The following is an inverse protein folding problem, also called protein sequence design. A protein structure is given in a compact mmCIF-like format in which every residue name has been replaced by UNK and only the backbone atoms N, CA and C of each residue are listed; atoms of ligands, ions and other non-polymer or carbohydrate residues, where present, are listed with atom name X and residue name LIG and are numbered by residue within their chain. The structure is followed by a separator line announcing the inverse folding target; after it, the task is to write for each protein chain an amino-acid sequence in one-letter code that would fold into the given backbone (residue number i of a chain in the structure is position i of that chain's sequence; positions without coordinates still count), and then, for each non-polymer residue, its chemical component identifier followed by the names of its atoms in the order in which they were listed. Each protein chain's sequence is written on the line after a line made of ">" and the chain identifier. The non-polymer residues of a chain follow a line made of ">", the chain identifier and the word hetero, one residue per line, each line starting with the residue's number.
data_IF_984999147067
#
_entry.id   IF_984999147067
#
_cell.length_a   1.000
_cell.length_b   1.000
_cell.length_c   1.000
_cell.angle_alpha   90.00
_cell.angle_beta   90.00
_cell.angle_gamma   90.00
#
_symmetry.space_group_name_H-M   'P 1'
#
loop_
_entity.id
_entity.type
_entity.pdbx_description
1 polymer ?
#
# COMPACT_ATOMS: atom_id res chain seq x y z
N UNK A 1 -8.53 -12.27 17.95
CA UNK A 1 -6.98 -11.15 17.84
C UNK A 1 -7.36 -9.97 16.96
N UNK A 2 -7.59 -8.93 17.57
CA UNK A 2 -7.97 -7.73 16.94
C UNK A 2 -6.77 -6.94 16.64
N UNK A 3 -6.74 -6.61 15.55
CA UNK A 3 -5.22 -5.73 14.60
C UNK A 3 -5.65 -4.32 14.57
N UNK A 4 -4.70 -4.05 15.24
CA UNK A 4 -4.60 -1.82 14.13
C UNK A 4 -4.14 -2.20 13.14
N UNK A 5 -4.66 -1.26 12.01
CA UNK A 5 -3.83 -1.40 11.03
C UNK A 5 -3.91 0.45 10.48
N UNK A 6 -2.28 0.33 10.43
CA UNK A 6 -2.03 1.52 10.21
C UNK A 6 -1.52 1.60 8.43
N UNK A 7 -2.06 2.12 7.85
CA UNK A 7 -1.56 2.61 6.59
C UNK A 7 -0.86 3.64 6.51
N UNK A 8 0.54 3.59 6.30
CA UNK A 8 1.32 5.13 6.04
C UNK A 8 1.21 5.84 5.07
N UNK A 9 0.50 6.95 4.59
CA UNK A 9 0.86 7.59 3.63
C UNK A 9 1.66 9.20 3.71
N UNK A 10 1.90 9.69 2.80
CA UNK A 10 2.31 10.97 2.37
C UNK A 10 1.84 12.36 2.70
N UNK A 11 0.42 11.91 2.27
CA UNK A 11 -0.32 13.09 3.25
C UNK A 11 -1.25 12.47 4.13
N UNK A 12 -1.87 11.29 4.76
CA UNK A 12 -2.71 10.86 5.33
C UNK A 12 -2.35 9.36 6.29
N UNK A 13 -2.15 9.49 7.25
CA UNK A 13 -2.15 8.05 8.09
C UNK A 13 -3.54 7.65 8.16
N UNK A 14 -3.85 6.22 7.26
CA UNK A 14 -5.58 5.97 7.80
C UNK A 14 -5.71 4.79 8.67
N UNK A 15 -6.08 4.83 10.01
CA UNK A 15 -6.36 3.88 10.71
C UNK A 15 -7.57 3.38 10.99
N UNK A 16 -7.23 1.79 10.85
CA UNK A 16 -8.76 1.04 11.25
C UNK A 16 -8.20 -0.03 12.58
N UNK A 17 -9.19 -0.90 13.27
CA UNK A 17 -8.97 -1.38 13.58
C UNK A 17 -9.78 -2.92 14.04
N UNK A 18 -9.75 -4.17 13.49
CA UNK A 18 -10.85 -5.19 13.35
C UNK A 18 -11.83 -5.21 13.84
N UNK A 19 -13.38 -5.53 13.51
CA UNK A 19 -14.46 -5.45 14.32
C UNK A 19 -14.99 -3.95 13.78
N UNK A 20 -14.34 -3.18 13.48
CA UNK A 20 -15.09 -1.92 13.82
C UNK A 20 -14.81 -1.19 12.57
N UNK A 21 -15.99 -0.63 11.69
CA UNK A 21 -16.23 0.14 10.33
C UNK A 21 -15.62 1.29 10.19
N UNK A 22 -15.31 1.98 11.40
CA UNK A 22 -14.44 3.63 11.48
C UNK A 22 -13.25 3.40 10.93
N UNK A 23 -13.24 4.53 9.92
CA UNK A 23 -12.10 4.86 9.16
C UNK A 23 -11.49 6.18 10.26
N UNK A 24 -10.44 6.25 10.95
CA UNK A 24 -9.88 7.36 11.48
C UNK A 24 -8.43 7.86 10.21
N UNK A 25 -8.67 8.78 10.25
CA UNK A 25 -7.35 9.61 9.17
C UNK A 25 -6.34 10.71 10.71
N UNK A 26 -5.38 10.95 10.38
CA UNK A 26 -4.29 11.71 10.53
C UNK A 26 -3.68 12.38 9.59
N UNK A 27 -3.25 13.60 9.39
CA UNK A 27 -2.66 14.69 8.06
C UNK A 27 -0.98 14.55 8.44
N UNK A 28 -0.60 13.98 7.42
CA UNK A 28 1.11 13.38 7.55
C UNK A 28 1.27 14.37 6.49
N UNK A 29 3.00 14.63 6.05
CA UNK A 29 3.61 15.44 5.58
C UNK A 29 4.88 15.53 5.59
N UNK A 30 5.80 16.34 4.77
CA UNK A 30 7.12 16.36 4.78
C UNK A 30 8.15 15.96 6.34
N UNK A 31 7.56 16.74 6.63
CA UNK A 31 7.91 17.21 7.97
C UNK A 31 7.34 15.93 9.07
N UNK A 32 7.09 14.87 8.70
CA UNK A 32 5.74 14.47 9.70
C UNK A 32 6.98 12.87 10.34
N UNK A 33 7.40 12.67 11.74
CA UNK A 33 8.33 11.88 12.39
C UNK A 33 7.95 10.75 12.53
N UNK A 34 8.51 9.57 12.95
CA UNK A 34 7.95 8.41 13.25
C UNK A 34 7.30 8.72 14.68
N UNK A 35 8.04 9.46 15.54
CA UNK A 35 7.83 9.88 16.74
C UNK A 35 6.50 10.59 16.86
N UNK A 36 6.25 11.68 16.05
CA UNK A 36 5.04 12.20 15.75
C UNK A 36 3.63 11.19 15.20
N UNK A 37 4.16 10.02 14.48
CA UNK A 37 3.12 8.95 13.98
C UNK A 37 2.59 8.24 15.07
N UNK A 38 3.37 7.46 16.02
CA UNK A 38 3.24 6.87 17.46
C UNK A 38 2.56 7.30 18.02
N UNK A 39 2.94 9.13 18.61
CA UNK A 39 1.72 9.81 19.51
C UNK A 39 0.39 10.41 18.76
N UNK A 40 0.34 10.32 17.63
CA UNK A 40 -0.87 11.18 17.22
C UNK A 40 -1.85 9.51 17.02
N UNK A 41 -0.96 8.03 16.61
CA UNK A 41 -2.04 6.70 16.68
C UNK A 41 -2.32 6.47 18.03
N UNK A 42 -1.44 7.07 18.67
CA UNK A 42 -1.97 6.52 20.23
C UNK A 42 -2.99 7.41 20.73
N UNK A 43 -3.24 8.75 20.12
CA UNK A 43 -4.17 9.47 20.96
C UNK A 43 -5.31 9.26 20.10
N UNK A 44 -5.48 9.08 18.59
CA UNK A 44 -6.58 9.10 17.67
C UNK A 44 -7.05 7.55 18.29
N UNK A 45 -6.54 6.57 18.50
CA UNK A 45 -7.03 5.82 18.96
C UNK A 45 -7.16 4.57 20.45
N UNK A 46 -7.20 6.05 20.96
CA UNK A 46 -6.84 5.38 23.06
C UNK A 46 -8.18 4.61 23.27
N UNK A 47 -9.46 4.77 22.54
CA UNK A 47 -10.89 4.03 22.88
C UNK A 47 -11.33 3.02 21.82
N UNK A 48 -9.92 2.41 21.13
CA UNK A 48 -9.80 1.27 20.52
C UNK A 48 -8.75 0.49 21.59
N UNK A 49 -9.55 -1.06 21.21
CA UNK A 49 -8.99 -2.36 21.81
C UNK A 49 -8.23 -2.89 20.70
N UNK A 50 -7.15 -3.66 20.82
CA UNK A 50 -6.41 -4.15 19.92
C UNK A 50 -5.42 -4.90 20.33
N UNK A 51 -4.70 -6.10 19.65
CA UNK A 51 -3.73 -7.28 20.19
C UNK A 51 -2.08 -6.77 19.77
N UNK A 52 -2.52 -6.41 18.42
CA UNK A 52 -1.24 -6.30 17.94
C UNK A 52 -1.36 -5.14 16.26
N UNK A 53 -0.54 -4.89 16.06
CA UNK A 53 -0.45 -3.80 14.51
C UNK A 53 0.41 -4.33 13.70
N UNK A 54 -0.89 -4.22 12.39
CA UNK A 54 -0.32 -3.99 10.84
C UNK A 54 0.39 -2.75 10.21
N UNK A 55 1.32 -2.50 9.95
CA UNK A 55 2.10 -1.69 9.32
C UNK A 55 2.50 -1.33 8.24
N UNK A 56 1.51 -0.43 6.74
CA UNK A 56 1.62 -0.17 5.63
C UNK A 56 2.60 1.08 5.27
N UNK A 57 3.87 0.63 5.54
CA UNK A 57 5.21 1.20 5.26
C UNK A 57 5.59 1.61 3.95
N UNK A 58 5.62 3.01 3.53
CA UNK A 58 5.53 3.92 2.00
C UNK A 58 6.94 3.71 2.02
N UNK A 59 8.13 2.84 2.19
CA UNK A 59 9.25 2.43 1.59
C UNK A 59 9.63 0.79 1.69
N UNK A 60 10.68 0.78 1.18
CA UNK A 60 11.43 -0.55 1.33
C UNK A 60 11.60 -1.86 2.57
N UNK A 61 11.30 -2.49 2.54
CA UNK A 61 10.72 -3.54 3.91
C UNK A 61 11.98 -4.82 3.05
N UNK A 62 12.93 -5.22 4.23
CA UNK A 62 13.16 -6.31 4.54
C UNK A 62 13.01 -7.22 5.27
N UNK A 63 12.72 -8.42 5.35
CA UNK A 63 12.87 -9.26 6.40
C UNK A 63 12.22 -9.05 6.99
N UNK A 64 10.69 -8.24 7.03
CA UNK A 64 9.50 -7.47 7.76
C UNK A 64 10.14 -6.46 8.27
N UNK A 65 10.94 -5.77 8.35
CA UNK A 65 11.60 -4.23 8.82
C UNK A 65 12.05 -3.51 7.92
N UNK A 66 11.74 -1.94 8.24
CA UNK A 66 12.05 -1.04 7.12
C UNK A 66 13.14 -0.88 7.12
N UNK A 67 13.89 -0.25 6.10
CA UNK A 67 15.39 -0.78 5.20
C UNK A 67 15.75 0.49 4.81
N UNK A 68 14.90 1.58 4.72
CA UNK A 68 14.87 2.69 3.80
C UNK A 68 13.90 3.99 4.78
N UNK A 69 14.10 5.22 4.58
CA UNK A 69 13.75 6.19 5.13
C UNK A 69 12.45 6.15 4.28
N UNK A 70 11.30 6.84 4.25
CA UNK A 70 10.00 7.18 3.64
C UNK A 70 10.41 8.38 3.00
N UNK A 71 10.32 8.99 1.50
CA UNK A 71 10.93 9.81 0.82
C UNK A 71 9.70 11.17 0.97
N UNK A 72 8.56 10.57 1.25
CA UNK A 72 7.52 11.86 1.48
C UNK A 72 6.91 12.02 3.10
N UNK A 73 7.98 11.72 3.90
CA UNK A 73 7.81 12.20 5.25
C UNK A 73 8.97 12.56 6.04
N UNK A 74 8.97 12.85 7.09
CA UNK A 74 10.13 12.89 8.22
C UNK A 74 11.08 12.06 8.42
N UNK A 75 12.27 12.23 8.98
CA UNK A 75 12.81 11.30 9.48
C UNK A 75 12.62 10.51 10.69
N UNK A 76 13.79 9.64 11.12
CA UNK A 76 13.56 9.23 12.03
C UNK A 76 12.92 6.99 12.01
N UNK A 77 12.30 7.16 11.00
CA UNK A 77 11.16 6.08 10.87
C UNK A 77 12.41 4.38 10.89
N UNK A 78 13.43 4.51 10.71
CA UNK A 78 14.48 3.23 10.69
C UNK A 78 14.59 3.10 12.18
N UNK A 79 15.15 4.17 12.97
CA UNK A 79 15.44 3.72 14.07
C UNK A 79 14.85 3.32 15.53
N UNK A 80 13.50 4.05 15.31
CA UNK A 80 12.37 3.87 16.02
C UNK A 80 11.64 2.74 16.60
N UNK A 81 12.10 2.87 17.38
CA UNK A 81 11.43 1.22 18.55
C UNK A 81 9.79 1.16 19.00
N UNK A 82 8.92 1.04 17.41
CA UNK A 82 7.52 0.71 17.09
C UNK A 82 6.68 -0.06 18.49
N UNK A 83 7.55 -1.38 18.43
CA UNK A 83 7.53 -2.29 19.82
C UNK A 83 7.23 -1.83 21.03
N UNK A 84 8.08 -1.31 21.38
CA UNK A 84 8.39 -0.31 22.95
C UNK A 84 7.33 0.85 22.63
N UNK A 85 6.93 1.55 21.92
CA UNK A 85 6.52 2.86 21.77
C UNK A 85 4.93 2.40 21.60
N UNK A 86 4.42 1.47 21.26
CA UNK A 86 3.26 1.30 20.92
C UNK A 86 2.71 -0.17 22.09
N UNK A 87 3.69 -0.22 23.05
CA UNK A 87 3.60 -2.01 23.86
C UNK A 87 2.55 -2.78 23.49
N UNK A 88 2.91 -3.45 21.56
CA UNK A 88 2.57 -4.33 20.92
C UNK A 88 3.14 -4.58 20.13
N UNK A 89 3.38 -5.92 19.70
CA UNK A 89 3.98 -6.29 18.91
C UNK A 89 3.99 -5.63 17.75
N UNK A 90 4.70 -5.73 16.39
CA UNK A 90 4.33 -4.87 14.58
C UNK A 90 4.98 -5.62 13.47
N UNK A 91 4.04 -5.74 12.67
CA UNK A 91 4.25 -5.90 11.68
C UNK A 91 4.02 -4.90 10.35
N UNK A 92 5.47 -5.44 9.63
CA UNK A 92 5.36 -4.00 8.67
C UNK A 92 5.49 -5.00 7.31
N UNK A 93 4.78 -4.31 6.54
CA UNK A 93 4.65 -4.61 5.32
C UNK A 93 4.49 -3.40 4.46
N UNK A 94 5.39 -3.43 2.62
CA UNK A 94 4.96 -2.50 1.94
C UNK A 94 3.62 -1.72 1.55
N UNK A 95 3.34 -0.50 1.85
CA UNK A 95 2.05 0.44 1.29
C UNK A 95 1.49 -0.34 0.08
N UNK A 96 2.08 -0.85 -0.67
CA UNK A 96 1.55 -1.38 -2.37
C UNK A 96 1.57 -2.45 -2.42
N UNK A 97 2.21 -3.34 -1.35
CA UNK A 97 2.30 -4.88 -1.39
C UNK A 97 0.97 -4.87 -0.21
N UNK A 98 0.74 -4.34 0.66
CA UNK A 98 -0.51 -4.31 1.67
C UNK A 98 -1.75 -4.30 0.59
N UNK A 99 -1.96 -3.42 0.04
CA UNK A 99 -2.83 -3.01 -0.98
C UNK A 99 -3.40 -4.40 -2.16
N UNK A 100 -1.73 -4.48 -2.48
CA UNK A 100 -2.05 -5.88 -3.46
C UNK A 100 -2.59 -6.95 -2.57
N UNK A 101 -1.80 -7.54 -1.78
CA UNK A 101 -2.27 -8.38 -1.02
C UNK A 101 -3.75 -8.29 -0.79
N UNK A 102 -4.18 -7.41 0.00
CA UNK A 102 -6.08 -7.59 -0.25
C UNK A 102 -6.95 -7.43 -1.21
N UNK A 103 -6.24 -7.25 -2.36
CA UNK A 103 -6.57 -7.55 -3.28
C UNK A 103 -6.99 -8.81 -4.11
N UNK A 104 -5.76 -9.58 -3.98
CA UNK A 104 -5.02 -10.80 -4.20
C UNK A 104 -6.47 -12.19 -4.36
N UNK A 105 -6.23 -12.46 -5.06
CA UNK A 105 -7.15 -14.14 -5.36
C UNK A 105 -6.96 -14.88 -6.17
N UNK A 106 -5.65 -14.98 -6.36
CA UNK A 106 -4.68 -16.37 -7.09
C UNK A 106 -4.17 -15.57 -8.17
N UNK A 107 -3.18 -16.30 -9.17
CA UNK A 107 -3.11 -16.47 -10.04
C UNK A 107 -1.47 -14.99 -10.39
N UNK A 108 -1.81 -14.23 -11.27
CA UNK A 108 -0.71 -13.50 -11.64
C UNK A 108 -1.10 -11.80 -11.69
N UNK A 109 -1.38 -11.22 -10.43
CA UNK A 109 -1.77 -9.79 -10.23
C UNK A 109 -0.84 -9.02 -10.51
N UNK A 110 -0.81 -8.01 -11.04
CA UNK A 110 -0.25 -6.24 -11.28
C UNK A 110 -1.42 -5.45 -9.91
N UNK A 111 -0.81 -5.02 -9.13
CA UNK A 111 -1.58 -4.01 -8.52
C UNK A 111 -0.40 -2.51 -8.73
N UNK A 112 -1.34 -1.51 -8.89
CA UNK A 112 -1.02 -0.59 -9.91
C UNK A 112 -1.67 0.63 -8.61
N UNK A 113 -1.15 1.59 -7.34
CA UNK A 113 -1.76 2.51 -6.36
C UNK A 113 -1.55 4.02 -7.22
N UNK A 114 -2.70 4.48 -7.69
CA UNK A 114 -2.79 5.89 -8.38
C UNK A 114 -2.76 7.05 -6.68
N UNK A 115 -2.00 6.99 -6.41
CA UNK A 115 -2.24 8.46 -4.68
C UNK A 115 -1.46 9.34 -4.75
N UNK A 116 -0.40 9.88 -4.01
CA UNK A 116 0.13 10.92 -3.83
C UNK A 116 1.58 10.43 -4.44
N UNK A 117 2.14 9.42 -4.70
CA UNK A 117 3.09 8.60 -5.71
C UNK A 117 2.70 7.34 -6.22
N UNK A 118 2.85 6.82 -6.78
CA UNK A 118 3.01 5.21 -7.81
C UNK A 118 3.45 4.41 -7.19
N UNK A 119 3.06 3.72 -6.08
CA UNK A 119 3.24 2.02 -5.68
C UNK A 119 3.13 1.20 -6.41
N UNK A 120 3.67 0.40 -6.90
CA UNK A 120 2.92 -1.17 -7.12
C UNK A 120 3.63 -2.38 -6.60
N UNK A 121 2.60 -3.55 -6.94
CA UNK A 121 3.27 -4.70 -6.48
C UNK A 121 2.87 -5.88 -7.14
N UNK A 122 3.45 -6.89 -7.69
CA UNK A 122 3.34 -8.09 -8.70
C UNK A 122 3.48 -8.97 -8.02
N UNK A 123 2.10 -9.80 -8.00
CA UNK A 123 2.33 -11.60 -7.40
C UNK A 123 2.29 -12.43 -8.32
N UNK A 124 3.18 -13.55 -8.17
CA UNK A 124 2.94 -14.63 -8.93
C UNK A 124 3.27 -15.65 -8.22
N UNK A 125 2.61 -17.13 -8.57
CA UNK A 125 3.22 -18.12 -7.61
C UNK A 125 3.62 -17.71 -6.06
N UNK A 126 2.12 -16.90 -5.57
CA UNK A 126 1.98 -16.84 -4.48
C UNK A 126 3.40 -16.14 -3.83
N UNK A 127 4.26 -15.31 -4.43
CA UNK A 127 5.30 -14.41 -4.05
C UNK A 127 4.78 -13.19 -4.30
N UNK A 128 4.58 -12.22 -3.18
CA UNK A 128 4.83 -10.64 -3.22
C UNK A 128 6.17 -10.02 -3.79
N UNK A 129 5.75 -9.00 -4.99
CA UNK A 129 7.21 -8.45 -5.36
C UNK A 129 6.71 -7.30 -5.57
N UNK A 130 7.26 -6.23 -4.75
CA UNK A 130 7.06 -4.57 -4.69
C UNK A 130 7.69 -4.58 -5.84
N UNK A 131 7.40 -2.97 -6.53
CA UNK A 131 7.88 -2.37 -7.25
C UNK A 131 7.52 -0.93 -7.96
N UNK A 132 8.95 -0.51 -7.71
CA UNK A 132 9.28 1.04 -7.72
C UNK A 132 9.48 1.54 -9.55
N UNK A 133 7.91 1.29 -9.93
CA UNK A 133 7.57 1.67 -11.34
C UNK A 133 7.49 2.89 -11.36
N UNK A 134 7.40 3.59 -10.33
CA UNK A 134 7.32 5.07 -10.08
C UNK A 134 8.96 5.93 -10.61
N UNK A 135 10.03 4.87 -10.63
CA UNK A 135 11.00 5.29 -11.18
C UNK A 135 11.17 5.02 -12.60
N UNK A 136 10.66 4.40 -13.37
CA UNK A 136 10.41 3.82 -14.67
C UNK A 136 10.11 4.84 -15.65
N UNK A 137 11.29 5.12 -16.38
CA UNK A 137 10.56 5.94 -17.86
C UNK A 137 9.70 5.19 -18.52
N UNK A 138 8.58 5.64 -18.92
CA UNK A 138 7.86 5.27 -20.23
C UNK A 138 8.10 5.23 -21.72
N UNK A 139 8.61 6.81 -21.58
CA UNK A 139 9.06 7.80 -23.09
C UNK A 139 9.74 8.75 -22.65
N UNK A 140 9.97 9.90 -23.25
CA UNK A 140 10.86 10.99 -23.21
C UNK A 140 9.98 11.96 -22.38
N UNK A 141 8.91 11.55 -22.06
CA UNK A 141 8.00 12.59 -21.63
C UNK A 141 7.62 12.38 -19.94
N UNK A 142 8.53 11.55 -19.11
CA UNK A 142 9.30 12.01 -17.75
C UNK A 142 8.78 10.28 -17.03
N UNK A 143 8.73 10.27 -15.60
CA UNK A 143 8.95 9.26 -15.00
C UNK A 143 7.05 8.75 -14.84
N UNK A 144 6.75 7.94 -14.50
CA UNK A 144 5.61 7.40 -13.99
C UNK A 144 5.17 8.24 -12.92
N UNK A 145 5.80 8.19 -11.63
CA UNK A 145 5.24 9.29 -10.92
C UNK A 145 4.97 10.78 -10.59
N UNK A 146 5.58 11.44 -12.07
CA UNK A 146 5.70 12.42 -12.57
C UNK A 146 4.23 12.66 -13.31
N UNK A 147 3.52 11.29 -13.62
CA UNK A 147 2.47 11.82 -14.59
C UNK A 147 1.61 10.59 -13.89
N UNK A 148 1.30 10.21 -13.42
CA UNK A 148 0.52 9.32 -12.22
C UNK A 148 0.09 9.89 -11.05
N UNK A 149 0.83 10.62 -10.66
CA UNK A 149 0.90 10.99 -9.40
C UNK A 149 -0.51 12.02 -8.96
N UNK A 150 -0.89 12.76 -8.55
CA UNK A 150 -2.30 13.20 -7.33
C UNK A 150 -1.22 14.93 -8.25
N UNK A 151 -0.12 15.31 -8.29
CA UNK A 151 0.23 16.63 -8.35
C UNK A 151 0.23 16.81 -9.47
N UNK A 152 0.66 15.71 -10.45
CA UNK A 152 0.31 15.73 -12.49
C UNK A 152 -1.35 16.12 -12.50
N UNK A 153 -1.87 15.02 -11.90
CA UNK A 153 -3.64 15.34 -11.94
C UNK A 153 -3.85 16.81 -11.40
N UNK A 154 -3.65 17.69 -10.51
CA UNK A 154 -3.83 18.89 -10.43
C UNK A 154 -3.08 19.66 -10.79
N UNK A 155 -2.28 19.49 -11.57
CA UNK A 155 -1.16 20.50 -12.60
C UNK A 155 -1.84 20.79 -13.86
N UNK A 156 -2.43 19.66 -14.74
CA UNK A 156 -2.74 19.18 -15.83
C UNK A 156 -3.86 18.93 -16.37
N UNK A 157 -4.84 18.27 -15.08
CA UNK A 157 -6.05 18.28 -15.27
C UNK A 157 -6.68 16.78 -15.71
N UNK A 158 -7.96 16.52 -15.28
CA UNK A 158 -8.55 14.71 -15.14
C UNK A 158 -8.02 14.33 -16.96
N UNK A 159 -8.37 15.20 -17.41
CA UNK A 159 -8.46 14.66 -19.38
C UNK A 159 -6.92 14.24 -19.21
N UNK A 160 -5.69 15.31 -19.09
CA UNK A 160 -4.50 14.53 -19.66
C UNK A 160 -4.41 13.82 -18.80
N UNK A 161 -4.04 13.31 -17.44
CA UNK A 161 -4.03 12.61 -16.31
C UNK A 161 -4.77 11.04 -16.90
N UNK A 162 -6.11 11.07 -17.40
CA UNK A 162 -6.74 9.75 -17.61
C UNK A 162 -5.85 9.34 -18.97
N UNK A 163 -5.78 10.27 -20.10
CA UNK A 163 -5.08 10.40 -21.42
C UNK A 163 -3.32 9.32 -20.81
N UNK A 164 -2.60 9.75 -20.07
CA UNK A 164 -1.54 8.88 -19.89
C UNK A 164 -2.05 7.98 -18.94
N UNK A 165 -2.81 7.77 -18.16
CA UNK A 165 -3.18 6.43 -17.41
C UNK A 165 -3.49 4.92 -18.56
N UNK A 166 -4.41 5.28 -19.58
CA UNK A 166 -4.60 4.69 -20.37
C UNK A 166 -3.56 4.49 -21.70
N UNK A 167 -2.44 5.46 -21.48
CA UNK A 167 -0.81 4.56 -22.56
C UNK A 167 -0.30 4.07 -21.50
N UNK A 168 0.31 4.48 -20.19
CA UNK A 168 0.67 3.65 -19.14
C UNK A 168 0.51 1.92 -19.09
N UNK A 169 -1.13 2.27 -18.75
CA UNK A 169 -1.35 0.30 -18.45
C UNK A 169 -1.67 -0.36 -18.99
N UNK A 170 -1.74 -0.35 -20.48
CA UNK A 170 -1.63 -1.49 -21.60
C UNK A 170 0.01 -1.58 -21.63
N UNK A 171 1.13 -0.69 -21.29
CA UNK A 171 2.34 -1.29 -21.42
C UNK A 171 3.07 -2.19 -20.30
N UNK A 172 2.30 -1.69 -19.00
CA UNK A 172 2.90 -2.52 -17.70
C UNK A 172 2.50 -3.83 -18.00
N UNK A 173 1.04 -4.16 -18.74
CA UNK A 173 0.11 -4.82 -18.50
C UNK A 173 0.98 -6.16 -19.77
N UNK A 174 1.55 -5.10 -20.76
CA UNK A 174 2.77 -5.99 -22.13
C UNK A 174 3.86 -6.61 -21.47
N UNK A 175 4.52 -5.56 -20.09
CA UNK A 175 5.64 -6.06 -19.36
C UNK A 175 5.62 -7.21 -18.73
N UNK A 176 4.61 -7.61 -17.88
CA UNK A 176 4.15 -8.43 -16.43
C UNK A 176 3.46 -9.35 -16.78
N UNK A 177 2.48 -9.33 -17.87
CA UNK A 177 1.61 -10.24 -18.43
C UNK A 177 0.65 -10.87 -17.45
N UNK A 178 0.11 -9.75 -16.60
CA UNK A 178 -0.82 -10.89 -15.59
C UNK A 178 -2.02 -10.69 -16.32
N UNK A 179 -2.70 -11.97 -15.20
CA UNK A 179 -3.95 -12.11 -15.44
C UNK A 179 -4.96 -11.47 -14.95
N UNK A 180 -4.64 -10.63 -13.84
CA UNK A 180 -5.48 -9.89 -13.30
C UNK A 180 -4.73 -8.43 -12.88
N UNK A 181 -5.32 -7.28 -13.52
CA UNK A 181 -4.72 -6.04 -13.09
C UNK A 181 -5.52 -5.07 -11.87
N UNK A 182 -5.15 -4.63 -10.84
CA UNK A 182 -5.93 -4.20 -10.08
C UNK A 182 -5.26 -2.68 -9.74
N UNK A 183 -6.01 -1.53 -9.99
CA UNK A 183 -6.15 -0.53 -9.87
C UNK A 183 -6.80 0.07 -8.59
N UNK A 184 -6.00 0.75 -7.98
CA UNK A 184 -6.19 1.57 -6.17
C UNK A 184 -5.66 2.58 -5.93
N UNK A 185 -5.61 3.27 -4.82
CA UNK A 185 -5.36 4.48 -4.70
C UNK A 185 -6.64 5.69 -4.83
N UNK A 186 -6.28 6.61 -4.26
CA UNK A 186 -7.18 7.53 -3.80
C UNK A 186 -7.91 7.97 -5.54
N UNK A 187 -7.15 8.17 -6.36
CA UNK A 187 -7.19 8.37 -7.55
C UNK A 187 -7.75 7.80 -8.87
N UNK A 188 -7.53 6.25 -8.24
CA UNK A 188 -8.77 5.53 -9.20
C UNK A 188 -9.76 5.23 -9.27
N UNK A 189 -10.59 5.84 -8.15
CA UNK A 189 -12.13 5.85 -8.78
C UNK A 189 -12.27 7.15 -9.82
N UNK A 190 -11.38 7.69 -9.97
CA UNK A 190 -11.25 9.20 -11.51
C UNK A 190 -11.43 8.08 -12.59
N UNK A 191 -11.02 7.19 -12.78
CA UNK A 191 -10.99 6.47 -14.25
C UNK A 191 -12.22 5.45 -14.53
N UNK A 192 -12.52 6.20 -15.81
CA UNK A 192 -13.67 6.08 -16.17
C UNK A 192 -13.87 6.54 -18.11
N UNK A 193 -13.91 5.30 -18.48
CA UNK A 193 -13.91 3.78 -18.55
C UNK A 193 -12.42 3.40 -18.08
N UNK A 194 -12.23 2.69 -17.27
CA UNK A 194 -11.22 1.38 -16.92
C UNK A 194 -10.31 0.77 -17.82
N UNK A 195 -9.42 0.80 -18.14
CA UNK A 195 -8.36 0.53 -19.24
C UNK A 195 -8.92 -1.39 -19.64
N UNK A 196 -8.71 -1.54 -20.30
CA UNK A 196 -9.00 -3.23 -20.91
C UNK A 196 -8.47 -4.06 -19.65
N UNK A 197 -9.21 -5.13 -19.06
CA UNK A 197 -8.47 -5.88 -18.43
C UNK A 197 -8.10 -5.12 -16.86
N UNK A 198 -8.82 -4.21 -16.46
CA UNK A 198 -8.41 -3.62 -15.12
C UNK A 198 -9.26 -3.65 -14.22
N UNK A 199 -9.96 -3.76 -13.27
CA UNK A 199 -10.51 -3.50 -11.85
C UNK A 199 -10.33 -2.58 -10.77
N UNK A 200 -11.01 -2.20 -10.38
CA UNK A 200 -10.28 -0.90 -9.11
C UNK A 200 -10.71 -1.87 -7.93
N UNK A 201 -9.77 -1.43 -7.21
CA UNK A 201 -9.15 -2.19 -5.72
C UNK A 201 -10.78 -1.77 -4.71
N UNK A 202 -11.57 -2.67 -4.25
CA UNK A 202 -12.22 -1.68 -2.71
C UNK A 202 -11.76 -0.80 -1.99
N UNK A 203 -12.44 0.06 -1.51
CA UNK A 203 -11.89 1.00 -0.71
C UNK A 203 -11.30 -0.21 1.23
N UNK A 204 -11.80 -1.12 0.88
CA UNK A 204 -12.05 -1.58 2.18
C UNK A 204 -10.58 -2.55 2.28
N UNK A 205 -10.42 -2.73 0.67
CA UNK A 205 -9.07 -3.77 0.51
C UNK A 205 -7.79 -3.79 1.51
N UNK A 206 -7.20 -2.04 1.35
CA UNK A 206 -5.84 -2.21 2.14
C UNK A 206 -6.08 -2.91 3.83
N UNK A 207 -7.32 -2.61 4.20
CA UNK A 207 -7.08 -3.56 5.37
C UNK A 207 -7.10 -4.68 6.03
N UNK A 208 -7.85 -5.69 4.68
CA UNK A 208 -7.29 -7.02 4.20
C UNK A 208 -6.13 -7.33 4.43
N UNK A 209 -5.49 -7.13 3.71
CA UNK A 209 -3.92 -6.93 2.95
C UNK A 209 -3.31 -7.00 4.71
N UNK A 210 -3.83 -6.29 5.75
CA UNK A 210 -2.91 -5.62 6.98
C UNK A 210 -3.76 -7.34 7.93
N UNK A 211 -4.67 -7.40 7.80
CA UNK A 211 -5.41 -8.95 8.51
C UNK A 211 -4.26 -9.89 8.02
N UNK A 212 -3.85 -10.08 6.97
CA UNK A 212 -3.39 -11.36 5.93
C UNK A 212 -1.96 -11.23 6.07
N UNK A 213 -1.26 -10.61 7.00
CA UNK A 213 0.10 -10.95 7.53
C UNK A 213 0.43 -11.28 8.92
N UNK A 214 -1.34 -11.87 9.49
CA UNK A 214 -1.16 -12.08 10.83
C UNK A 214 -1.91 -13.56 10.75
N UNK A 215 -1.48 -14.55 11.79
CA UNK A 215 -2.53 -15.62 11.42
C UNK A 215 -3.96 -15.49 11.84
N UNK A 216 -4.71 -16.40 10.85
CA UNK A 216 -6.05 -16.80 11.24
C UNK A 216 -7.05 -15.90 10.09
N UNK A 217 -6.30 -15.59 8.93
CA UNK A 217 -7.11 -14.63 7.87
C UNK A 217 -7.10 -16.48 6.75
N UNK A 218 -7.96 -16.03 5.75
CA UNK A 218 -7.93 -17.21 4.69
C UNK A 218 -6.25 -17.28 4.22
N UNK A 219 -5.41 -16.48 3.95
CA UNK A 219 -4.18 -16.35 3.66
C UNK A 219 -3.10 -16.06 4.79
N UNK A 220 -2.09 -16.21 4.87
CA UNK A 220 -0.75 -15.61 5.82
C UNK A 220 0.32 -15.07 4.59
N UNK A 221 0.72 -13.82 4.58
CA UNK A 221 2.24 -13.24 3.83
C UNK A 221 2.70 -13.41 5.21
N UNK A 222 4.10 -13.60 4.93
CA UNK A 222 5.16 -14.08 5.77
C UNK A 222 6.69 -12.98 5.17
N UNK A 223 7.49 -12.48 5.26
CA UNK A 223 8.30 -11.90 5.26
C UNK A 223 9.27 -13.03 4.24
N UNK A 224 10.21 -12.48 3.10
CA UNK A 224 11.18 -13.46 2.47
C UNK A 224 12.14 -12.32 2.10
N UNK A 225 13.18 -11.98 1.95
CA UNK A 225 14.23 -10.67 1.78
C UNK A 225 12.98 -9.88 1.76
N UNK A 226 12.93 -8.89 0.42
CA UNK A 226 12.20 -7.94 0.44
C UNK A 226 10.72 -8.28 -0.76
N UNK A 227 10.40 -9.85 -0.57
CA UNK A 227 9.26 -10.38 -0.96
C UNK A 227 8.98 -10.77 0.09
N UNK A 228 7.68 -11.18 -0.16
CA UNK A 228 6.65 -11.39 0.93
C UNK A 228 6.14 -12.57 0.33
N UNK A 229 6.07 -14.17 1.09
CA UNK A 229 5.40 -15.68 0.66
C UNK A 229 3.87 -15.43 1.35
N UNK A 230 3.14 -16.15 0.42
CA UNK A 230 2.09 -16.29 0.54
C UNK A 230 1.47 -17.91 0.50
N UNK A 231 1.01 -18.00 2.17
CA UNK A 231 0.28 -19.28 2.21
C UNK A 231 -1.24 -19.42 2.65
N UNK A 232 -1.94 -20.45 2.05
CA UNK A 232 -2.92 -20.37 1.74
C UNK A 232 -3.76 -21.09 2.44
N UNK A 233 -4.44 -21.20 3.41
CA UNK A 233 -5.27 -21.62 4.85
C UNK A 233 -6.32 -22.36 3.96
N UNK A 234 -6.40 -23.78 3.85
CA UNK A 234 -7.69 -24.49 3.00
C UNK A 234 -8.44 -24.27 4.22
N UNK A 235 -9.37 -23.77 3.07
CA UNK A 235 -11.00 -24.08 4.18
C UNK A 235 -11.20 -25.10 4.39
N UNK A 236 -11.36 -25.61 5.83
CA UNK A 236 -12.17 -26.98 6.49
C UNK A 236 -13.69 -26.76 6.10
#
# INVERSE_FOLDING_TARGET
>A
MKILMIDVGGTNIKLRVTGHNDLRKIPSGPQYTAEDMVRDVLLTTRDWDYDVISMGYPSLIEDGKPVREPLNLGGGWLQFDYENAFKKRVRFINDASMQALASYQGGRMLFIGLGTSTGAAFITHDIIVPLEIGLLRLTRKGKFMERLCKDYLKQEGKERWLAYVHEAIPILQDVFKPTDTVLGGGNAKLIDPLPPGCRLSTNHSAFRGAERIWPGSDMLAEPHGNTWRIHWHKKS
#
